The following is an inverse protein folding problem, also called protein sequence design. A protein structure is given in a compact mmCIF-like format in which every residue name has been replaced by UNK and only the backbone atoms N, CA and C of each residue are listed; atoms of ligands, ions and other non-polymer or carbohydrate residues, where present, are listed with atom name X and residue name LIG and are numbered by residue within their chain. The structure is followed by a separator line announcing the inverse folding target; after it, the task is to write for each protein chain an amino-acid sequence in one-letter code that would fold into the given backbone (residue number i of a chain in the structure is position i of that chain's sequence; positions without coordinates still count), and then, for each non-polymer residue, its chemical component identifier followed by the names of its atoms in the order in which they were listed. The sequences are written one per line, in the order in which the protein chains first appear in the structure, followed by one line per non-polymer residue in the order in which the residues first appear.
data_IF_069516955444
#
_entry.id   IF_069516955444
#
_cell.length_a   1.000
_cell.length_b   1.000
_cell.length_c   1.000
_cell.angle_alpha   90.00
_cell.angle_beta   90.00
_cell.angle_gamma   90.00
#
_symmetry.space_group_name_H-M   'P 1'
#
loop_
_entity.id
_entity.type
_entity.pdbx_description
1 polymer ?
#
# COMPACT_ATOMS: atom_id res chain seq x y z
N UNK A 1 13.50 -10.69 10.67
CA UNK A 1 12.67 -11.49 10.62
C UNK A 1 12.63 -12.72 11.40
N UNK A 2 14.20 -13.80 10.96
CA UNK A 2 15.10 -14.70 12.22
C UNK A 2 14.58 -14.53 13.62
N UNK A 3 15.21 -13.76 14.73
CA UNK A 3 14.65 -13.56 15.82
C UNK A 3 12.99 -13.69 16.25
N UNK A 4 12.30 -13.36 15.26
CA UNK A 4 10.67 -13.21 15.15
C UNK A 4 10.08 -14.84 14.93
N UNK A 5 10.83 -15.24 13.48
CA UNK A 5 10.46 -16.88 13.78
C UNK A 5 11.10 -17.58 15.15
N UNK A 6 12.05 -17.39 15.57
CA UNK A 6 12.60 -17.67 16.34
C UNK A 6 11.55 -17.76 18.20
N UNK A 7 11.12 -16.74 18.40
CA UNK A 7 10.42 -16.52 19.47
C UNK A 7 8.88 -17.46 18.92
N UNK A 8 8.53 -17.29 17.36
CA UNK A 8 7.25 -18.12 17.02
C UNK A 8 7.58 -19.22 17.24
N UNK A 9 8.57 -20.01 17.08
CA UNK A 9 8.90 -21.71 17.08
C UNK A 9 9.17 -21.73 18.07
N UNK A 10 9.75 -21.47 19.51
CA UNK A 10 10.02 -21.65 20.98
C UNK A 10 8.58 -21.40 21.53
N UNK A 11 7.48 -20.92 21.18
CA UNK A 11 5.98 -20.78 21.77
C UNK A 11 5.19 -21.07 21.45
N UNK A 12 5.40 -22.18 19.68
CA UNK A 12 4.16 -22.44 19.27
C UNK A 12 3.03 -21.81 18.56
N UNK A 13 3.66 -20.35 18.25
CA UNK A 13 2.93 -19.61 17.41
C UNK A 13 2.84 -19.66 15.97
N UNK A 14 1.40 -18.68 15.54
CA UNK A 14 1.27 -18.70 14.35
C UNK A 14 1.93 -16.75 13.71
N UNK A 15 2.70 -17.22 13.01
CA UNK A 15 3.19 -16.09 11.71
C UNK A 15 1.72 -15.42 10.88
N UNK A 16 1.34 -14.17 10.98
CA UNK A 16 0.81 -13.62 10.11
C UNK A 16 1.62 -12.50 9.39
N UNK A 17 1.65 -12.61 8.49
CA UNK A 17 2.27 -11.12 7.72
C UNK A 17 1.23 -10.13 7.38
N UNK A 18 1.11 -8.89 8.21
CA UNK A 18 0.66 -7.77 7.44
C UNK A 18 1.87 -7.26 6.27
N UNK A 19 1.62 -7.44 4.93
CA UNK A 19 2.20 -6.54 3.54
C UNK A 19 1.74 -5.66 3.25
N UNK A 20 0.81 -4.92 3.62
CA UNK A 20 0.17 -3.90 2.77
C UNK A 20 0.69 -2.82 2.70
N UNK A 21 2.41 -2.40 3.23
CA UNK A 21 3.42 -1.60 2.71
C UNK A 21 4.79 -2.48 1.93
N UNK A 22 4.98 -3.25 1.81
CA UNK A 22 5.58 -4.59 1.29
C UNK A 22 5.85 -5.30 0.53
N UNK A 23 5.14 -5.09 -0.47
CA UNK A 23 4.70 -6.03 -1.98
C UNK A 23 5.99 -5.71 -2.70
N UNK A 24 6.82 -6.66 -2.95
CA UNK A 24 8.19 -6.88 -3.26
C UNK A 24 9.72 -6.88 -3.15
N UNK A 25 9.38 -6.22 -1.66
CA UNK A 25 10.15 -6.42 -0.67
C UNK A 25 11.01 -7.83 -0.34
N UNK A 26 12.07 -7.92 0.15
CA UNK A 26 12.97 -8.84 0.51
C UNK A 26 14.06 -8.92 1.45
N UNK A 27 13.67 -9.66 1.96
CA UNK A 27 14.84 -9.97 3.09
C UNK A 27 15.92 -11.50 3.29
N UNK A 28 17.13 -11.07 3.72
CA UNK A 28 17.70 -12.08 2.53
C UNK A 28 17.22 -13.03 1.16
N UNK A 29 16.97 -12.57 0.49
CA UNK A 29 16.59 -12.99 -1.02
C UNK A 29 15.37 -14.10 -0.38
N UNK A 30 14.76 -13.89 0.05
CA UNK A 30 13.61 -14.19 0.18
C UNK A 30 12.53 -13.06 0.21
N UNK A 31 11.52 -13.36 -0.22
CA UNK A 31 10.62 -12.52 -0.62
C UNK A 31 10.02 -12.05 0.53
N UNK A 32 9.11 -10.98 1.30
CA UNK A 32 8.66 -10.70 2.17
C UNK A 32 6.57 -11.27 1.67
N UNK A 33 6.24 -11.63 2.92
CA UNK A 33 5.06 -12.46 2.72
C UNK A 33 4.97 -13.65 2.61
N UNK A 34 6.49 -14.36 3.20
CA UNK A 34 6.35 -16.15 2.61
C UNK A 34 7.07 -16.59 3.92
N UNK A 35 7.20 -16.05 5.14
CA UNK A 35 7.71 -16.28 6.12
C UNK A 35 6.88 -16.45 7.26
N UNK A 36 5.65 -16.88 7.14
CA UNK A 36 4.47 -16.75 7.69
C UNK A 36 3.92 -17.90 7.53
N UNK A 37 2.54 -18.27 8.19
CA UNK A 37 1.60 -19.22 7.84
C UNK A 37 0.58 -18.62 6.65
N UNK A 38 0.55 -17.59 6.50
CA UNK A 38 -0.47 -16.27 5.70
C UNK A 38 0.35 -15.11 5.61
N UNK A 39 0.29 -14.65 4.29
CA UNK A 39 0.49 -12.80 4.15
C UNK A 39 -0.93 -11.98 3.59
N UNK A 40 -0.68 -11.11 3.83
CA UNK A 40 -1.67 -9.89 3.60
C UNK A 40 -1.23 -8.85 2.72
N UNK A 41 -1.93 -8.56 1.67
CA UNK A 41 -0.90 -7.53 0.74
C UNK A 41 -2.42 -6.31 0.21
N UNK A 42 -2.28 -5.20 0.20
CA UNK A 42 -2.91 -4.11 -0.04
C UNK A 42 -3.04 -3.58 -1.41
N UNK A 43 -4.18 -3.31 -1.94
CA UNK A 43 -4.09 -2.88 -3.42
C UNK A 43 -4.57 -1.28 -3.26
N UNK A 44 -5.08 -1.04 -2.27
CA UNK A 44 -5.11 0.70 -2.14
C UNK A 44 -4.45 1.61 -3.01
N UNK A 45 -5.27 2.90 -3.37
CA UNK A 45 -4.84 4.13 -4.27
C UNK A 45 -3.19 4.31 -3.62
N UNK A 46 -2.75 4.65 -2.37
CA UNK A 46 -1.27 4.91 -1.76
C UNK A 46 -0.26 3.92 -1.97
N UNK A 47 -0.63 2.56 -2.39
CA UNK A 47 0.27 1.25 -2.36
C UNK A 47 1.07 1.68 -3.38
N UNK A 48 2.12 0.59 -3.41
CA UNK A 48 2.97 -0.10 -4.80
C UNK A 48 2.61 -0.46 -5.70
N UNK A 49 1.38 -1.41 -6.10
CA UNK A 49 0.70 -1.16 -7.22
C UNK A 49 -0.62 -0.79 -6.34
N UNK A 50 -1.79 0.15 -7.53
CA UNK A 50 -3.13 0.36 -6.86
C UNK A 50 -4.31 -0.41 -7.95
N UNK A 51 -5.20 -1.18 -7.28
CA UNK A 51 -6.33 -1.25 -8.25
C UNK A 51 -7.43 -0.61 -7.38
N UNK A 52 -7.25 0.71 -6.96
CA UNK A 52 -8.02 1.80 -6.64
C UNK A 52 -8.11 1.22 -5.20
N UNK A 53 -8.90 -0.06 -5.01
CA UNK A 53 -9.32 -0.96 -3.39
C UNK A 53 -8.78 -2.20 -3.79
N UNK A 54 -8.73 -3.09 -2.93
CA UNK A 54 -8.68 -4.18 -3.01
C UNK A 54 -7.40 -4.91 -2.69
N UNK A 55 -7.41 -6.05 -2.20
CA UNK A 55 -6.16 -6.59 -1.40
C UNK A 55 -6.11 -8.38 -1.57
N UNK A 56 -4.73 -9.14 -1.70
CA UNK A 56 -4.84 -10.90 -1.62
C UNK A 56 -4.23 -10.90 -0.12
N UNK A 57 -4.33 -12.25 -0.09
CA UNK A 57 -4.27 -13.26 0.61
C UNK A 57 -3.29 -14.15 0.01
N UNK A 58 -2.03 -14.81 0.85
CA UNK A 58 -1.22 -15.69 0.13
C UNK A 58 -0.90 -16.64 1.32
N UNK A 59 -0.53 -18.09 1.32
CA UNK A 59 -0.16 -19.23 1.84
C UNK A 59 0.47 -20.17 0.48
N UNK A 60 1.28 -20.99 1.73
CA UNK A 60 1.80 -22.10 1.23
C UNK A 60 1.15 -23.34 1.32
N UNK A 61 0.55 -23.27 2.41
CA UNK A 61 -0.66 -24.33 2.97
C UNK A 61 -2.01 -24.31 1.77
N UNK A 62 -1.66 -25.57 1.31
CA UNK A 62 -3.17 -25.95 0.49
C UNK A 62 -4.26 -25.82 1.41
N UNK A 63 -4.58 -26.52 2.55
CA UNK A 63 -5.34 -26.74 3.60
C UNK A 63 -6.21 -25.10 3.55
N UNK A 64 -5.25 -24.26 4.19
CA UNK A 64 -5.63 -22.59 4.47
C UNK A 64 -6.22 -22.25 3.85
N UNK A 65 -5.33 -22.20 2.10
CA UNK A 65 -6.16 -21.73 0.49
C UNK A 65 -7.27 -21.86 0.07
N UNK A 66 -7.71 -23.11 0.68
CA UNK A 66 -9.02 -23.68 0.29
C UNK A 66 -10.04 -22.63 1.41
N UNK A 67 -9.13 -22.85 2.63
CA UNK A 67 -10.00 -22.37 3.41
C UNK A 67 -10.42 -20.84 3.40
N UNK A 68 -9.54 -20.37 2.76
CA UNK A 68 -9.37 -18.97 2.64
C UNK A 68 -10.50 -18.19 1.52
N UNK A 69 -10.39 -19.76 -0.02
CA UNK A 69 -11.54 -19.30 -1.04
C UNK A 69 -12.66 -19.29 -0.25
N UNK A 70 -12.90 -20.41 0.21
CA UNK A 70 -14.28 -20.69 0.83
C UNK A 70 -14.96 -19.50 1.35
N UNK A 71 -14.26 -18.84 2.54
CA UNK A 71 -14.10 -17.65 3.73
C UNK A 71 -14.51 -16.29 2.37
N UNK A 72 -13.83 -16.53 1.57
CA UNK A 72 -14.41 -15.63 0.24
C UNK A 72 -15.50 -15.55 -0.51
N UNK A 73 -15.38 -16.49 -1.23
CA UNK A 73 -16.94 -17.07 -1.97
C UNK A 73 -17.99 -16.78 -1.00
N UNK A 74 -18.46 -16.56 0.59
CA UNK A 74 -18.95 -16.49 1.29
C UNK A 74 -19.91 -15.26 1.01
N UNK A 75 -18.75 -14.02 0.95
CA UNK A 75 -18.65 -12.45 0.31
C UNK A 75 -19.21 -12.39 -0.61
N UNK A 76 -20.22 -11.47 -0.98
CA UNK A 76 -21.19 -10.68 -1.95
C UNK A 76 -20.34 -9.91 -2.88
N UNK A 77 -20.28 -9.75 -3.50
CA UNK A 77 -19.48 -8.19 -4.48
C UNK A 77 -20.20 -6.89 -4.19
N UNK A 78 -19.41 -6.38 -4.13
CA UNK A 78 -20.26 -4.90 -4.35
C UNK A 78 -20.98 -4.42 -5.41
N UNK A 79 -21.40 -3.45 -5.54
CA UNK A 79 -22.51 -3.15 -6.49
C UNK A 79 -22.03 -2.80 -7.86
N UNK A 80 -22.38 -2.44 -8.88
CA UNK A 80 -21.72 -2.44 -10.27
C UNK A 80 -21.88 -0.93 -10.12
N UNK A 81 -22.29 0.28 -9.68
CA UNK A 81 -22.88 1.55 -9.67
C UNK A 81 -21.22 2.10 -8.71
N UNK A 82 -20.77 1.21 -7.74
CA UNK A 82 -19.40 1.66 -7.12
C UNK A 82 -18.50 1.23 -7.41
N UNK A 83 -18.42 -0.07 -8.30
CA UNK A 83 -17.09 -0.62 -9.16
C UNK A 83 -16.91 0.35 -10.38
N UNK A 84 -18.07 0.37 -11.40
CA UNK A 84 -18.03 1.90 -11.91
C UNK A 84 -17.10 3.17 -11.64
N UNK A 85 -18.31 3.54 -10.11
CA UNK A 85 -17.14 4.91 -9.47
C UNK A 85 -15.85 4.56 -8.97
N UNK A 86 -15.27 3.40 -8.89
CA UNK A 86 -13.90 2.89 -8.37
C UNK A 86 -12.79 3.03 -9.84
N UNK A 87 -13.59 2.55 -11.20
CA UNK A 87 -12.86 2.96 -12.21
C UNK A 87 -12.84 3.75 -12.87
N UNK A 88 -13.61 4.59 -12.45
CA UNK A 88 -13.47 5.94 -13.20
C UNK A 88 -12.58 7.05 -12.20
N UNK A 89 -12.97 6.89 -10.94
CA UNK A 89 -11.91 7.61 -10.07
C UNK A 89 -10.57 7.75 -10.44
N UNK A 90 -9.81 6.78 -10.27
CA UNK A 90 -8.32 7.24 -11.08
C UNK A 90 -8.41 8.07 -12.59
N UNK A 91 -9.36 7.97 -13.66
CA UNK A 91 -9.74 8.42 -15.02
C UNK A 91 -10.06 10.33 -14.50
N UNK A 92 -10.58 10.67 -13.53
CA UNK A 92 -11.52 11.92 -13.42
C UNK A 92 -9.91 12.30 -12.71
N UNK A 93 -9.56 11.91 -11.58
CA UNK A 93 -8.13 12.44 -11.02
C UNK A 93 -7.24 12.71 -12.33
N UNK A 94 -6.60 12.13 -12.77
CA UNK A 94 -5.70 12.01 -13.50
C UNK A 94 -5.83 12.99 -15.04
N UNK A 95 -7.22 13.03 -15.51
CA UNK A 95 -7.17 13.83 -16.86
C UNK A 95 -7.94 15.61 -16.55
N UNK A 96 -8.70 15.35 -15.59
CA UNK A 96 -9.17 16.57 -15.03
C UNK A 96 -8.29 17.66 -13.96
N UNK A 97 -8.73 16.36 -12.69
CA UNK A 97 -8.93 17.13 -11.61
C UNK A 97 -6.74 17.39 -11.32
N UNK A 98 -6.17 16.82 -11.40
CA UNK A 98 -4.38 17.38 -11.12
C UNK A 98 -4.23 17.97 -12.01
N UNK A 99 -4.55 17.57 -13.33
CA UNK A 99 -3.86 19.19 -14.46
C UNK A 99 -4.73 20.39 -14.01
N UNK A 100 -5.75 20.35 -13.60
CA UNK A 100 -6.33 21.86 -13.24
C UNK A 100 -6.72 22.67 -11.89
N UNK A 101 -5.96 21.63 -11.02
CA UNK A 101 -5.48 21.94 -9.69
C UNK A 101 -4.72 22.76 -9.06
N UNK A 102 -3.73 23.53 -10.13
CA UNK A 102 -3.24 25.06 -10.00
C UNK A 102 -4.03 26.47 -10.19
N UNK A 103 -4.78 25.62 -11.30
CA UNK A 103 -5.59 26.82 -12.07
C UNK A 103 -7.26 27.32 -10.42
N UNK A 104 -7.12 26.59 -9.47
CA UNK A 104 -8.25 26.97 -8.76
C UNK A 104 -9.66 25.84 -9.35
N UNK A 105 -9.73 25.59 -10.42
CA UNK A 105 -10.77 24.65 -10.81
C UNK A 105 -10.70 23.39 -10.69
N UNK A 106 -9.71 23.05 -10.12
CA UNK A 106 -9.18 21.10 -10.00
C UNK A 106 -9.77 21.27 -8.49
N UNK A 107 -9.50 22.27 -7.92
CA UNK A 107 -9.78 22.30 -6.58
C UNK A 107 -11.42 22.10 -6.18
N UNK A 108 -12.10 23.41 -6.80
CA UNK A 108 -13.29 23.56 -7.32
C UNK A 108 -14.28 21.93 -6.97
N UNK A 109 -13.86 21.07 -8.44
CA UNK A 109 -14.44 20.03 -8.97
C UNK A 109 -13.86 19.33 -7.94
N UNK A 110 -12.63 19.06 -7.18
CA UNK A 110 -12.74 17.89 -5.87
C UNK A 110 -13.32 17.92 -5.30
N UNK A 111 -13.61 19.32 -4.66
CA UNK A 111 -14.42 19.22 -3.88
C UNK A 111 -16.55 19.05 -4.01
N UNK A 112 -16.15 19.53 -5.67
CA UNK A 112 -17.93 19.42 -6.00
C UNK A 112 -18.05 17.84 -6.42
N UNK A 113 -17.03 17.05 -6.67
CA UNK A 113 -17.38 15.44 -6.81
C UNK A 113 -17.12 14.82 -5.85
N UNK A 114 -16.54 15.47 -4.96
CA UNK A 114 -16.60 14.68 -3.06
C UNK A 114 -18.37 14.75 -2.79
N UNK A 115 -18.84 16.01 -2.93
CA UNK A 115 -19.94 16.16 -2.49
C UNK A 115 -20.74 15.65 -3.40
N UNK A 116 -20.76 15.06 -4.43
CA UNK A 116 -21.75 14.48 -5.25
C UNK A 116 -21.76 12.72 -4.99
N UNK A 117 -20.66 12.62 -4.20
CA UNK A 117 -19.77 11.15 -3.76
C UNK A 117 -19.48 10.50 -5.31
N UNK A 118 -19.25 11.35 -6.57
CA UNK A 118 -18.72 10.39 -7.83
C UNK A 118 -17.36 10.16 -7.26
N UNK A 119 -16.60 10.81 -6.32
CA UNK A 119 -15.11 10.24 -6.16
C UNK A 119 -15.23 9.39 -4.93
N UNK A 120 -14.57 8.38 -4.30
CA UNK A 120 -14.54 7.48 -3.17
C UNK A 120 -13.78 8.24 -2.23
N UNK A 121 -13.79 8.11 -0.95
CA UNK A 121 -13.59 8.73 0.06
C UNK A 121 -12.21 7.65 0.44
N UNK A 122 -11.11 7.75 0.40
CA UNK A 122 -10.13 6.52 0.75
C UNK A 122 -10.32 5.78 2.17
N UNK A 123 -10.71 6.68 3.28
CA UNK A 123 -11.30 5.57 4.65
C UNK A 123 -12.22 6.21 5.17
N UNK A 124 -13.37 5.20 5.07
CA UNK A 124 -14.60 5.93 5.50
C UNK A 124 -14.57 5.93 7.03
N UNK A 125 -15.25 7.38 7.29
CA UNK A 125 -15.30 8.20 8.87
C UNK A 125 -15.30 7.26 10.29
N UNK A 126 -16.47 5.78 9.84
CA UNK A 126 -15.98 4.66 10.89
C UNK A 126 -14.50 3.73 11.12
N UNK A 127 -14.26 3.71 9.99
CA UNK A 127 -12.76 3.00 10.02
C UNK A 127 -11.86 4.37 11.02
N UNK A 128 -12.06 5.10 10.55
CA UNK A 128 -10.86 6.60 11.15
C UNK A 128 -11.32 6.41 12.92
N UNK A 129 -12.24 5.66 13.30
CA UNK A 129 -12.70 5.52 14.81
C UNK A 129 -12.46 4.46 15.43
N UNK A 130 -11.56 3.64 14.43
CA UNK A 130 -11.37 2.21 14.91
C UNK A 130 -12.79 0.99 14.80
N UNK A 131 -13.96 1.95 14.41
CA UNK A 131 -15.38 0.85 13.90
C UNK A 131 -15.21 0.46 12.24
N UNK A 132 -15.89 -0.89 12.55
CA UNK A 132 -16.03 -2.18 11.01
C UNK A 132 -16.88 -1.15 10.13
N UNK A 133 -16.62 -0.83 8.96
CA UNK A 133 -17.66 -0.37 7.83
C UNK A 133 -18.76 -1.30 7.60
N UNK A 134 -20.06 -0.64 7.26
CA UNK A 134 -21.27 -1.29 6.73
C UNK A 134 -20.80 -2.02 5.41
N UNK A 135 -20.13 -1.33 4.53
CA UNK A 135 -19.92 -1.60 3.73
C UNK A 135 -18.69 -2.75 3.15
N UNK A 136 -18.50 -3.60 4.63
CA UNK A 136 -17.30 -4.27 4.61
C UNK A 136 -16.83 -5.31 5.44
N UNK A 137 -17.06 -6.59 5.43
CA UNK A 137 -16.32 -7.07 4.23
C UNK A 137 -16.74 -6.83 2.56
N UNK A 138 -16.33 -6.99 1.38
CA UNK A 138 -16.50 -7.32 0.25
C UNK A 138 -15.81 -8.47 -0.59
N UNK A 139 -15.91 -8.67 -1.67
CA UNK A 139 -14.88 -9.77 -2.63
C UNK A 139 -14.56 -8.95 -3.74
N UNK A 140 -13.29 -8.75 -3.56
CA UNK A 140 -12.35 -8.23 -4.75
C UNK A 140 -13.35 -8.27 -6.35
N UNK A 141 -13.64 -7.08 -6.60
CA UNK A 141 -14.29 -6.89 -7.93
C UNK A 141 -13.12 -7.80 -9.36
N UNK A 142 -14.01 -8.27 -10.36
CA UNK A 142 -12.69 -8.97 -11.51
C UNK A 142 -12.27 -8.09 -12.19
N UNK A 143 -13.07 -6.53 -12.00
CA UNK A 143 -12.62 -5.36 -12.91
C UNK A 143 -11.05 -5.03 -12.24
N UNK A 144 -11.16 -4.66 -10.93
CA UNK A 144 -9.82 -4.58 -10.27
C UNK A 144 -9.63 -5.19 -9.73
N UNK A 145 -9.37 -6.68 -10.02
CA UNK A 145 -8.20 -7.92 -9.98
C UNK A 145 -7.85 -8.04 -11.22
N UNK A 146 -7.92 -7.54 -12.71
CA UNK A 146 -7.41 -7.33 -13.50
C UNK A 146 -7.17 -6.31 -13.77
N UNK A 147 -7.46 -4.74 -12.86
CA UNK A 147 -6.25 -3.53 -12.94
C UNK A 147 -5.02 -4.20 -11.94
N UNK A 148 -5.21 -5.04 -10.72
CA UNK A 148 -4.09 -5.28 -10.15
C UNK A 148 -2.98 -6.11 -10.71
N UNK A 149 -3.52 -7.24 -11.26
CA UNK A 149 -2.69 -7.94 -12.44
C UNK A 149 -1.59 -7.12 -13.56
N UNK A 150 -2.54 -6.24 -14.42
CA UNK A 150 -1.76 -5.21 -14.95
C UNK A 150 -1.04 -4.68 -14.27
N UNK A 151 -1.14 -3.98 -13.06
CA UNK A 151 -0.04 -2.66 -12.38
C UNK A 151 1.06 -4.25 -11.93
N UNK A 152 0.68 -5.38 -11.91
CA UNK A 152 2.06 -6.46 -11.27
C UNK A 152 2.66 -6.53 -12.07
N UNK A 153 2.38 -6.14 -13.52
CA UNK A 153 3.28 -6.26 -14.72
C UNK A 153 4.69 -5.35 -14.68
N UNK A 154 4.26 -4.27 -14.08
CA UNK A 154 5.56 -2.92 -13.54
C UNK A 154 5.76 -2.74 -12.33
N UNK A 155 5.74 -3.79 -11.41
CA UNK A 155 6.07 -4.04 -10.42
C UNK A 155 7.78 -3.77 -9.69
N UNK A 156 8.29 -4.18 -10.86
CA UNK A 156 9.92 -4.25 -10.96
C UNK A 156 10.28 -2.67 -11.40
N UNK A 157 9.35 -2.36 -12.58
CA UNK A 157 9.52 -0.29 -13.05
C UNK A 157 9.68 0.58 -11.67
N UNK A 158 8.43 0.07 -11.25
CA UNK A 158 7.77 1.03 -9.95
C UNK A 158 8.96 0.89 -8.61
N UNK A 159 9.72 0.04 -8.12
CA UNK A 159 10.41 -0.62 -7.22
C UNK A 159 11.88 0.01 -7.75
N UNK A 160 12.35 0.12 -8.71
CA UNK A 160 13.36 0.49 -9.94
C UNK A 160 13.62 2.18 -9.10
N UNK A 161 12.09 2.35 -9.85
CA UNK A 161 12.46 4.38 -9.81
C UNK A 161 11.84 4.71 -8.28
N UNK A 162 11.01 3.94 -7.30
CA UNK A 162 11.56 4.24 -6.11
C UNK A 162 12.91 4.28 -5.17
N UNK A 163 13.61 2.82 -5.84
CA UNK A 163 15.40 2.86 -5.32
C UNK A 163 16.19 4.61 -5.49
N UNK A 164 15.70 4.73 -7.05
CA UNK A 164 16.40 5.76 -7.67
C UNK A 164 15.98 7.08 -6.68
N UNK A 165 14.48 7.33 -6.51
CA UNK A 165 14.30 8.35 -5.54
C UNK A 165 14.64 8.19 -4.15
N UNK A 166 14.93 7.26 -3.57
CA UNK A 166 15.03 7.21 -2.55
C UNK A 166 17.10 7.34 -2.09
N UNK A 167 18.15 7.31 -3.28
CA UNK A 167 18.96 7.52 -3.26
C UNK A 167 19.00 9.17 -3.46
N UNK A 168 18.28 9.67 -4.37
CA UNK A 168 18.56 10.89 -4.00
C UNK A 168 17.73 11.72 -2.76
N UNK A 169 17.26 11.18 -2.40
CA UNK A 169 16.78 11.62 -1.09
C UNK A 169 17.45 11.40 0.27
N UNK A 170 18.67 10.31 0.26
CA UNK A 170 19.91 10.34 0.76
C UNK A 170 21.11 11.15 0.31
N UNK A 171 21.26 11.44 -0.95
CA UNK A 171 22.38 12.81 -1.39
C UNK A 171 21.70 14.27 -0.88
N UNK A 172 20.62 14.02 -0.83
CA UNK A 172 20.20 15.48 -0.99
C UNK A 172 19.95 15.77 1.50
N UNK A 173 19.62 14.80 2.06
CA UNK A 173 19.86 15.05 3.10
C UNK A 173 20.72 14.46 4.39
N UNK A 174 21.95 14.00 3.21
CA UNK A 174 23.12 13.72 4.47
C UNK A 174 23.82 14.71 5.39
N UNK A 175 23.44 16.17 4.65
CA UNK A 175 24.06 17.10 5.55
C UNK A 175 22.97 18.00 5.93
N UNK A 176 21.35 17.39 6.31
CA UNK A 176 20.71 18.50 6.52
C UNK A 176 20.23 17.93 8.05
N UNK A 177 19.30 18.47 8.25
CA UNK A 177 18.66 18.58 10.38
C UNK A 177 18.15 17.10 10.17
N UNK A 178 17.45 16.52 9.23
CA UNK A 178 16.81 15.25 8.93
C UNK A 178 17.57 14.19 9.64
N UNK A 179 17.03 12.77 10.84
CA UNK A 179 17.39 11.89 10.50
C UNK A 179 17.05 11.21 9.72
N UNK A 180 17.54 10.05 8.61
CA UNK A 180 16.79 9.40 7.17
C UNK A 180 17.36 8.20 7.84
N UNK A 181 16.65 7.19 6.93
CA UNK A 181 16.39 5.79 7.86
C UNK A 181 17.76 5.23 7.93
N UNK A 182 18.27 4.44 8.26
CA UNK A 182 19.62 3.71 8.80
C UNK A 182 19.53 2.99 7.50
N UNK A 183 20.82 2.81 6.63
CA UNK A 183 21.51 2.14 5.79
C UNK A 183 23.11 1.34 6.47
N UNK A 184 23.01 0.26 5.53
CA UNK A 184 24.41 -0.03 5.57
C UNK A 184 25.88 0.79 4.72
N UNK A 185 25.09 1.16 3.71
CA UNK A 185 25.44 1.42 2.48
C UNK A 185 24.68 2.65 1.49
N UNK A 186 24.53 4.23 1.77
CA UNK A 186 23.92 5.08 1.11
C UNK A 186 23.53 4.55 -0.45
N UNK A 187 24.82 4.47 -0.98
CA UNK A 187 25.39 4.73 -2.04
C UNK A 187 25.00 2.93 -2.55
N UNK A 188 24.66 1.98 -1.68
CA UNK A 188 24.07 0.84 -3.07
C UNK A 188 23.23 0.72 -2.30
N UNK A 189 22.37 1.18 -1.39
CA UNK A 189 21.04 0.90 -0.57
C UNK A 189 21.25 -0.14 -0.27
N UNK A 190 22.45 -0.45 0.27
CA UNK A 190 21.95 -1.68 2.10
C UNK A 190 21.55 -1.97 2.65
N UNK A 191 20.41 -2.58 3.30
CA UNK A 191 19.87 -3.17 4.46
C UNK A 191 20.26 -4.28 5.28
N UNK A 192 21.20 -4.65 5.23
CA UNK A 192 21.76 -5.75 5.68
C UNK A 192 21.28 -7.17 5.14
N UNK A 193 21.06 -7.40 3.99
CA UNK A 193 20.76 -8.45 2.88
C UNK A 193 19.08 -8.35 3.26
N UNK A 194 19.01 -7.04 3.25
CA UNK A 194 17.30 -6.64 2.84
C UNK A 194 17.27 -5.56 1.63
N UNK A 195 15.85 -5.58 1.04
CA UNK A 195 15.76 -5.04 -0.13
C UNK A 195 14.44 -4.56 -0.12
N UNK A 196 14.72 -2.98 0.42
CA UNK A 196 13.01 -2.08 0.63
C UNK A 196 12.27 -1.80 -0.11
N UNK A 197 10.93 -2.01 -0.32
CA UNK A 197 10.19 -1.33 -1.13
C UNK A 197 9.68 -0.30 -1.48
N UNK A 198 10.38 0.83 -0.81
CA UNK A 198 10.31 2.55 -0.63
C UNK A 198 9.14 3.16 -0.75
N UNK A 199 7.73 2.21 0.03
CA UNK A 199 6.28 2.78 -0.55
C UNK A 199 6.32 4.29 -0.05
N UNK A 200 7.43 4.36 1.31
CA UNK A 200 7.81 5.65 2.03
C UNK A 200 8.93 5.75 2.31
N UNK A 201 9.54 7.16 1.71
CA UNK A 201 10.75 7.21 2.95
C UNK A 201 10.86 8.03 3.81
N UNK A 202 10.87 7.86 5.22
CA UNK A 202 10.15 8.49 6.42
C UNK A 202 11.37 8.86 6.68
N UNK A 203 11.57 10.63 7.32
CA UNK A 203 12.71 10.86 8.02
C UNK A 203 12.00 11.81 9.86
N UNK A 204 13.04 11.35 10.18
CA UNK A 204 12.58 12.59 11.66
C UNK A 204 13.35 13.66 11.64
N UNK A 205 12.78 14.50 12.93
CA UNK A 205 13.11 15.88 13.23
C UNK A 205 12.49 16.57 14.26
N UNK A 206 13.01 17.19 15.45
CA UNK A 206 12.99 17.08 16.57
C UNK A 206 11.52 18.32 16.77
N UNK A 207 11.71 18.83 15.58
CA UNK A 207 10.31 19.93 15.39
C UNK A 207 9.73 19.57 14.28
N UNK A 208 9.55 18.07 14.12
CA UNK A 208 8.70 17.70 12.87
C UNK A 208 6.84 18.34 13.25
N UNK A 209 6.61 18.80 14.12
CA UNK A 209 4.76 18.99 14.14
C UNK A 209 4.75 20.67 13.86
N UNK A 210 6.07 21.48 14.08
CA UNK A 210 6.08 22.69 13.40
C UNK A 210 6.26 22.39 11.78
N UNK A 211 7.22 21.75 11.74
CA UNK A 211 7.45 21.66 9.88
C UNK A 211 6.09 21.33 9.16
N UNK A 212 5.26 19.71 9.87
CA UNK A 212 3.88 19.83 9.46
C UNK A 212 3.13 20.62 9.10
N UNK A 213 3.19 21.53 9.96
CA UNK A 213 1.92 22.66 10.13
C UNK A 213 1.99 23.97 9.08
N UNK A 214 3.06 23.75 8.48
CA UNK A 214 4.00 24.89 7.41
C UNK A 214 4.10 24.47 6.08
N UNK A 215 3.90 22.72 5.89
CA UNK A 215 3.80 22.67 4.89
C UNK A 215 2.20 22.14 4.11
#
# INVERSE_FOLDING_TARGET
MEKVLDIVRQNNLILIEDCAHSLGAEYYNQKVGTFGKAAFFSFSRDKVISSVYGGMAVTNDPSLGERLHQAQDKLAYPSYCWILQQLLHPILMNLLILPTYKFLFGKILLVLFQWMHILSKAVHWKEKRGRKPCYFPKRMPNALALLAQRQFKKLEKFYEHRRKLAAFYYSELKNSSFEVPKTLSQETLDFLGRKHSFLRFTVKHPAAHKIIKKA
#
